data_IF_985080865247
#
_entry.id   IF_985080865247
#
_cell.length_a   1.000
_cell.length_b   1.000
_cell.length_c   1.000
_cell.angle_alpha   90.00
_cell.angle_beta   90.00
_cell.angle_gamma   90.00
#
_symmetry.space_group_name_H-M   'P 1'
#
loop_
_entity.id
_entity.type
_entity.pdbx_description
1 polymer ?
#
# COMPACT_ATOMS: atom_id res chain seq x y z
N UNK A 1 24.76 9.67 7.76
CA UNK A 1 23.75 8.53 8.53
C UNK A 1 22.19 9.10 8.10
N UNK A 2 21.84 7.91 7.51
CA UNK A 2 20.50 7.89 6.50
C UNK A 2 19.63 6.78 7.69
N UNK A 3 18.73 7.68 7.55
CA UNK A 3 17.45 7.21 8.27
C UNK A 3 16.84 5.19 8.55
N UNK A 4 17.74 4.42 7.76
CA UNK A 4 17.83 3.41 7.44
C UNK A 4 19.24 2.47 7.12
N UNK A 5 19.88 3.08 7.96
CA UNK A 5 21.47 2.94 7.88
C UNK A 5 21.63 1.63 8.69
N UNK A 6 22.03 0.30 8.59
CA UNK A 6 22.32 -1.02 8.74
C UNK A 6 21.06 -1.64 8.85
N UNK A 7 19.95 -1.29 7.96
CA UNK A 7 18.90 -2.16 7.97
C UNK A 7 18.95 -2.67 6.51
N UNK A 8 17.99 -4.10 7.03
CA UNK A 8 17.62 -4.67 5.49
C UNK A 8 16.11 -4.80 5.30
N UNK A 9 15.77 -4.12 3.76
CA UNK A 9 14.80 -4.02 3.36
C UNK A 9 14.32 -5.30 2.27
N UNK A 10 13.57 -5.92 2.27
CA UNK A 10 12.88 -6.59 0.97
C UNK A 10 11.87 -5.65 0.59
N UNK A 11 11.75 -4.97 -0.99
CA UNK A 11 10.84 -5.09 -1.48
C UNK A 11 10.14 -5.73 -2.70
N UNK A 12 8.90 -6.25 -2.79
CA UNK A 12 8.38 -6.79 -3.59
C UNK A 12 7.84 -5.49 -4.83
N UNK A 13 7.36 -6.22 -5.59
CA UNK A 13 7.40 -5.13 -7.06
C UNK A 13 8.47 -4.24 -7.23
N UNK A 14 9.87 -4.44 -7.22
CA UNK A 14 10.52 -3.26 -6.65
C UNK A 14 11.51 -3.35 -8.05
N UNK A 15 10.77 -4.37 -9.54
CA UNK A 15 11.30 -3.62 -10.57
C UNK A 15 11.46 -2.35 -11.64
N UNK A 16 9.59 -1.60 -10.91
CA UNK A 16 9.20 -0.46 -11.58
C UNK A 16 8.41 0.26 -10.55
N UNK A 17 8.13 1.52 -11.04
CA UNK A 17 7.48 2.62 -10.34
C UNK A 17 7.78 2.82 -8.98
N UNK A 18 6.27 2.55 -7.95
CA UNK A 18 6.68 3.18 -6.37
C UNK A 18 7.56 1.62 -5.98
N UNK A 19 7.91 0.68 -6.27
CA UNK A 19 8.79 -0.39 -6.02
C UNK A 19 10.01 0.06 -5.87
N UNK A 20 9.93 0.88 -7.41
CA UNK A 20 12.15 1.36 -7.56
C UNK A 20 12.12 2.09 -7.00
N UNK A 21 11.22 3.46 -7.32
CA UNK A 21 11.41 4.26 -6.23
C UNK A 21 11.58 4.21 -4.93
N UNK A 22 11.36 3.40 -4.14
CA UNK A 22 11.07 2.56 -3.01
C UNK A 22 12.54 1.84 -2.50
N UNK A 23 13.14 1.01 -3.06
CA UNK A 23 14.25 0.47 -3.33
C UNK A 23 15.41 1.11 -3.54
N UNK A 24 15.34 2.09 -4.75
CA UNK A 24 16.85 3.32 -4.45
C UNK A 24 16.95 3.96 -3.68
N UNK A 25 15.28 4.85 -3.01
CA UNK A 25 15.61 5.47 -1.95
C UNK A 25 16.38 4.95 -0.43
N UNK A 26 15.33 3.74 -0.08
CA UNK A 26 15.91 2.60 0.58
C UNK A 26 17.15 2.84 0.98
N UNK A 27 18.31 2.01 -0.60
CA UNK A 27 19.50 2.32 0.08
C UNK A 27 20.28 3.47 -0.01
N UNK A 28 19.51 4.71 -0.74
CA UNK A 28 20.64 5.74 -0.67
C UNK A 28 20.50 6.37 0.85
N UNK A 29 19.40 6.07 1.85
CA UNK A 29 19.07 5.79 3.19
C UNK A 29 19.75 5.21 4.06
N UNK A 30 20.81 4.35 3.47
CA UNK A 30 21.76 3.30 4.32
C UNK A 30 21.42 2.01 4.62
N UNK A 31 20.31 1.48 3.94
CA UNK A 31 19.53 -0.13 3.80
C UNK A 31 20.51 -0.64 2.85
N UNK A 32 20.34 -2.12 3.05
CA UNK A 32 20.43 -3.41 2.29
C UNK A 32 19.36 -3.68 1.46
N UNK A 33 18.89 -3.91 0.45
CA UNK A 33 17.99 -4.46 -0.55
C UNK A 33 17.92 -5.26 -1.12
N UNK A 34 16.89 -6.33 -0.74
CA UNK A 34 16.31 -7.33 -1.72
C UNK A 34 15.35 -6.95 -2.50
N UNK A 35 15.51 -6.46 -3.80
CA UNK A 35 14.76 -6.13 -5.27
C UNK A 35 14.05 -7.13 -5.79
N UNK A 36 12.67 -7.90 -5.30
CA UNK A 36 11.88 -8.63 -6.18
C UNK A 36 10.86 -8.03 -7.17
N UNK A 37 10.98 -8.67 -7.96
CA UNK A 37 9.66 -8.35 -8.99
C UNK A 37 9.95 -9.35 -10.23
N UNK A 38 8.73 -10.22 -10.33
CA UNK A 38 8.36 -11.28 -11.36
C UNK A 38 9.05 -11.14 -12.67
N UNK A 39 9.09 -9.60 -13.01
CA UNK A 39 9.03 -9.07 -14.45
C UNK A 39 8.02 -9.05 -15.53
N UNK A 40 6.77 -9.71 -14.53
CA UNK A 40 5.51 -9.94 -15.43
C UNK A 40 5.21 -8.51 -15.91
N UNK A 41 4.04 -8.73 -17.02
CA UNK A 41 3.48 -7.85 -17.57
C UNK A 41 2.23 -6.92 -16.58
N UNK A 42 1.79 -5.93 -16.69
CA UNK A 42 0.09 -5.28 -15.82
C UNK A 42 -0.56 -6.20 -15.37
N UNK A 43 -1.43 -7.14 -16.67
CA UNK A 43 -2.11 -7.71 -16.38
C UNK A 43 -1.63 -9.42 -15.64
N UNK A 44 -0.45 -9.57 -15.60
CA UNK A 44 -0.27 -10.96 -14.70
C UNK A 44 -0.55 -12.06 -16.17
N UNK A 45 0.63 -13.04 -15.47
CA UNK A 45 -0.04 -14.30 -16.28
C UNK A 45 1.29 -14.71 -17.14
N UNK A 46 2.21 -13.93 -17.29
CA UNK A 46 3.72 -13.99 -17.90
C UNK A 46 4.14 -14.78 -17.16
N UNK A 47 4.93 -15.67 -17.81
CA UNK A 47 6.23 -16.32 -17.28
C UNK A 47 6.91 -15.53 -16.61
N UNK A 48 7.27 -14.47 -16.33
CA UNK A 48 8.56 -13.33 -15.41
C UNK A 48 9.54 -13.34 -16.25
N UNK A 49 10.27 -11.91 -15.74
CA UNK A 49 11.59 -11.67 -15.90
C UNK A 49 12.44 -11.25 -14.72
N UNK A 50 13.48 -11.92 -14.62
CA UNK A 50 14.60 -11.26 -13.76
C UNK A 50 14.95 -10.05 -13.89
N UNK A 51 14.75 -9.74 -15.02
CA UNK A 51 15.68 -8.43 -15.80
C UNK A 51 14.92 -7.13 -15.39
N UNK A 52 14.31 -6.72 -14.47
CA UNK A 52 13.63 -5.75 -13.95
C UNK A 52 14.13 -5.98 -12.37
N UNK A 53 13.91 -6.67 -11.93
CA UNK A 53 15.20 -6.84 -10.51
C UNK A 53 16.23 -6.83 -10.22
N UNK A 54 16.62 -7.10 -11.12
CA UNK A 54 18.65 -7.03 -11.53
C UNK A 54 18.61 -6.02 -12.08
N UNK A 55 17.61 -5.29 -12.92
CA UNK A 55 18.15 -3.66 -13.18
C UNK A 55 18.47 -2.52 -12.21
N UNK A 56 17.56 -3.01 -11.29
CA UNK A 56 17.42 -1.78 -10.26
C UNK A 56 18.29 -2.38 -9.17
N UNK A 57 18.80 -3.69 -8.66
CA UNK A 57 19.66 -3.96 -7.85
C UNK A 57 20.90 -3.55 -8.42
N UNK A 58 20.92 -3.66 -9.59
CA UNK A 58 22.67 -3.27 -10.65
C UNK A 58 22.67 -1.45 -10.61
N UNK A 59 21.61 -1.12 -10.52
CA UNK A 59 21.97 0.43 -10.59
C UNK A 59 22.25 0.51 -8.96
N UNK A 60 21.54 0.41 -7.47
CA UNK A 60 22.04 0.62 -6.39
C UNK A 60 23.31 0.21 -6.31
N UNK A 61 23.75 -1.41 -6.58
CA UNK A 61 24.90 -1.40 -6.54
C UNK A 61 26.23 -0.54 -7.05
N UNK A 62 26.25 0.10 -8.15
CA UNK A 62 26.50 0.92 -9.35
C UNK A 62 26.44 2.41 -8.36
N UNK A 63 25.89 2.36 -8.05
CA UNK A 63 25.62 3.80 -6.86
C UNK A 63 26.34 3.95 -5.42
N UNK A 64 27.34 2.39 -5.35
CA UNK A 64 27.95 2.34 -4.29
C UNK A 64 27.11 1.46 -2.82
N UNK A 65 26.15 1.37 -3.04
CA UNK A 65 24.90 0.74 -2.09
C UNK A 65 25.38 -1.13 -2.15
N UNK A 66 24.28 -1.67 -1.27
CA UNK A 66 24.47 -3.04 -1.54
C UNK A 66 23.05 -3.43 -1.95
N UNK A 67 22.76 -4.61 -2.71
CA UNK A 67 21.55 -5.02 -3.25
C UNK A 67 21.96 -6.69 -3.72
N UNK A 68 21.05 -7.15 -3.96
CA UNK A 68 20.49 -8.21 -4.90
C UNK A 68 19.29 -8.25 -5.23
N UNK A 69 18.71 -9.30 -5.89
CA UNK A 69 17.96 -9.85 -6.96
C UNK A 69 16.87 -10.43 -6.76
N UNK A 70 15.75 -10.73 -6.72
CA UNK A 70 14.55 -11.91 -6.81
C UNK A 70 14.10 -11.89 -7.88
N UNK A 71 13.45 -12.78 -8.57
CA UNK A 71 12.09 -12.84 -9.64
C UNK A 71 11.16 -13.94 -9.32
N UNK A 72 11.16 -14.34 -7.80
CA UNK A 72 9.70 -15.41 -7.49
C UNK A 72 8.74 -14.68 -7.52
N UNK A 73 7.38 -15.48 -7.22
CA UNK A 73 6.46 -14.93 -7.83
C UNK A 73 5.79 -14.80 -6.23
N UNK A 74 4.76 -13.76 -5.55
CA UNK A 74 3.92 -13.49 -3.97
C UNK A 74 3.00 -14.08 -3.61
N UNK A 75 2.43 -14.62 -5.28
CA UNK A 75 1.33 -15.34 -4.96
C UNK A 75 1.82 -17.69 -4.86
N UNK A 76 3.02 -17.46 -4.31
CA UNK A 76 3.78 -18.73 -4.20
C UNK A 76 4.29 -18.81 -2.95
N UNK A 77 3.67 -19.66 -1.53
CA UNK A 77 3.64 -19.58 -0.51
C UNK A 77 5.31 -19.73 0.08
N UNK A 78 6.36 -20.93 -0.71
CA UNK A 78 7.11 -21.32 -0.45
C UNK A 78 8.21 -20.46 -1.27
N UNK A 79 8.05 -19.43 -2.16
CA UNK A 79 8.91 -18.63 -3.18
C UNK A 79 8.77 -17.68 -2.50
N UNK A 80 8.22 -17.01 -1.66
CA UNK A 80 8.06 -15.82 -0.43
C UNK A 80 9.10 -16.55 0.78
N UNK A 81 8.71 -17.81 0.97
CA UNK A 81 9.79 -18.16 2.35
C UNK A 81 11.09 -17.93 1.79
N UNK A 82 11.46 -18.27 0.63
CA UNK A 82 12.69 -18.14 0.18
C UNK A 82 13.61 -17.13 0.05
N UNK A 83 12.72 -16.17 -0.57
CA UNK A 83 12.79 -14.45 -0.69
C UNK A 83 13.17 -14.09 0.59
N UNK A 84 12.80 -14.35 1.97
CA UNK A 84 13.21 -14.61 3.47
C UNK A 84 14.37 -14.76 3.54
N UNK A 85 14.55 -16.02 3.35
CA UNK A 85 15.85 -17.15 3.62
C UNK A 85 16.74 -16.25 2.76
N UNK A 86 16.46 -15.90 1.71
CA UNK A 86 17.92 -15.34 0.67
C UNK A 86 18.13 -14.03 1.05
N UNK A 87 17.03 -12.97 1.95
CA UNK A 87 17.60 -11.71 2.52
C UNK A 87 18.43 -12.05 3.80
N UNK A 88 18.01 -13.04 4.46
CA UNK A 88 19.35 -13.62 5.42
C UNK A 88 20.31 -14.02 5.76
N UNK A 89 20.21 -15.19 4.54
CA UNK A 89 21.68 -15.99 4.12
C UNK A 89 22.56 -14.36 3.55
N UNK A 90 22.10 -13.75 2.24
CA UNK A 90 23.23 -12.76 1.90
C UNK A 90 23.52 -11.46 2.68
N UNK A 91 22.40 -10.90 3.46
CA UNK A 91 22.58 -9.69 4.32
C UNK A 91 22.49 -9.88 6.10
N UNK A 92 22.63 -10.98 6.57
CA UNK A 92 22.68 -11.67 8.25
C UNK A 92 21.19 -11.26 9.17
N UNK A 93 20.38 -10.11 8.03
CA UNK A 93 18.98 -9.88 8.68
C UNK A 93 18.21 -9.56 7.85
N UNK A 94 16.78 -9.13 8.80
CA UNK A 94 15.69 -8.45 7.84
C UNK A 94 15.11 -7.98 8.52
N UNK A 95 14.82 -6.42 8.44
CA UNK A 95 14.09 -5.72 9.10
C UNK A 95 12.95 -4.77 8.51
N UNK A 96 12.76 -4.87 7.36
CA UNK A 96 11.48 -4.34 7.13
C UNK A 96 11.03 -4.85 5.58
N UNK A 97 10.09 -5.04 5.07
CA UNK A 97 9.14 -5.87 4.21
C UNK A 97 8.68 -4.51 3.67
N UNK A 98 8.67 -3.86 2.35
CA UNK A 98 7.95 -3.18 1.43
C UNK A 98 7.21 -4.12 0.21
N UNK A 99 5.53 -4.11 0.48
CA UNK A 99 5.33 -5.01 -0.94
C UNK A 99 4.14 -4.10 -1.69
N UNK A 100 4.62 -3.52 -2.66
CA UNK A 100 3.56 -2.86 -3.63
C UNK A 100 3.41 -3.58 -4.94
N UNK A 101 3.93 -5.09 -4.93
CA UNK A 101 3.46 -5.68 -5.84
C UNK A 101 2.10 -5.52 -6.53
N UNK A 102 1.88 -6.02 -7.84
CA UNK A 102 0.18 -6.69 -8.03
C UNK A 102 -0.39 -5.90 -9.29
N UNK A 103 -1.22 -6.08 -9.98
CA UNK A 103 -1.68 -6.14 -10.92
C UNK A 103 -2.99 -5.36 -11.21
N UNK A 104 -3.70 -4.93 -12.50
CA UNK A 104 -4.90 -4.58 -12.51
C UNK A 104 -5.48 -5.76 -13.49
N UNK A 105 -7.00 -5.87 -13.21
CA UNK A 105 -8.07 -6.68 -14.25
C UNK A 105 -9.31 -6.13 -13.71
N UNK A 106 -9.17 -4.87 -14.41
CA UNK A 106 -10.58 -3.71 -13.97
C UNK A 106 -11.43 -4.61 -15.21
N UNK A 107 -12.78 -4.69 -14.56
CA UNK A 107 -13.83 -4.93 -15.64
C UNK A 107 -15.21 -4.32 -14.57
N UNK A 108 -16.28 -3.74 -15.10
CA UNK A 108 -17.57 -4.37 -14.45
C UNK A 108 -18.18 -5.15 -14.15
N UNK A 109 -18.44 -5.35 -12.75
CA UNK A 109 -18.74 -6.64 -11.93
C UNK A 109 -19.54 -7.68 -12.32
N UNK A 110 -20.76 -7.25 -13.30
CA UNK A 110 -21.32 -8.07 -14.63
C UNK A 110 -20.64 -8.63 -15.54
N UNK A 111 -19.87 -7.97 -15.65
CA UNK A 111 -18.19 -8.63 -17.16
C UNK A 111 -17.40 -9.41 -16.40
N UNK A 112 -16.83 -9.33 -15.00
CA UNK A 112 -15.79 -9.95 -14.80
C UNK A 112 -15.84 -11.27 -14.73
N UNK A 113 -14.87 -11.72 -15.41
CA UNK A 113 -14.57 -13.21 -14.87
C UNK A 113 -14.29 -13.99 -14.17
N UNK A 114 -14.12 -15.18 -13.22
CA UNK A 114 -13.62 -15.65 -12.24
C UNK A 114 -12.28 -15.43 -12.09
N UNK A 115 -11.65 -15.93 -13.53
CA UNK A 115 -10.05 -15.87 -13.61
C UNK A 115 -9.58 -14.33 -13.29
N UNK A 116 -10.67 -13.05 -13.75
CA UNK A 116 -9.80 -11.44 -13.45
C UNK A 116 -10.04 -11.83 -12.03
N UNK A 117 -10.89 -11.98 -11.66
CA UNK A 117 -11.51 -12.13 -9.94
C UNK A 117 -9.90 -13.05 -9.04
N UNK A 118 -10.09 -14.04 -9.40
CA UNK A 118 -9.02 -14.62 -9.09
C UNK A 118 -7.80 -14.05 -9.19
N UNK A 119 -7.04 -13.59 -9.65
CA UNK A 119 -5.67 -13.35 -10.36
C UNK A 119 -5.18 -12.08 -9.46
N UNK A 120 -6.61 -10.80 -9.49
CA UNK A 120 -5.86 -9.48 -8.55
C UNK A 120 -5.92 -10.11 -7.01
N UNK A 121 -7.17 -11.45 -6.86
CA UNK A 121 -7.08 -11.48 -5.19
C UNK A 121 -5.76 -12.14 -4.63
N UNK A 122 -5.57 -13.38 -5.74
CA UNK A 122 -3.99 -14.17 -5.34
C UNK A 122 -3.13 -13.17 -5.36
N UNK A 123 -2.41 -12.06 -6.45
CA UNK A 123 -1.45 -11.02 -6.27
C UNK A 123 -1.30 -10.18 -5.15
N UNK A 124 -2.73 -9.52 -4.94
CA UNK A 124 -2.62 -8.72 -4.03
C UNK A 124 -2.94 -8.98 -2.46
N UNK A 125 -4.01 -9.77 -2.24
CA UNK A 125 -4.63 -10.18 -1.08
C UNK A 125 -3.63 -11.69 -0.28
N UNK A 126 -3.33 -12.50 -1.37
CA UNK A 126 -2.82 -13.42 -0.41
C UNK A 126 -1.34 -13.49 -1.12
N UNK A 127 -1.13 -12.76 -1.46
CA UNK A 127 1.00 -12.19 -1.83
C UNK A 127 0.70 -11.14 -0.78
N UNK A 128 -0.02 -10.35 -0.33
CA UNK A 128 0.32 -9.98 1.44
C UNK A 128 0.33 -10.67 1.94
N UNK A 129 -0.54 -11.66 2.06
CA UNK A 129 -0.49 -12.54 3.59
C UNK A 129 0.84 -13.56 3.21
N UNK A 130 1.21 -13.72 2.27
CA UNK A 130 2.04 -14.67 1.76
C UNK A 130 3.77 -14.31 2.68
N UNK A 131 3.92 -12.83 2.43
CA UNK A 131 4.71 -11.94 2.56
C UNK A 131 4.54 -11.20 4.27
N UNK A 132 3.48 -11.26 4.49
CA UNK A 132 3.21 -10.98 6.58
C UNK A 132 3.87 -12.53 6.98
N UNK A 133 3.15 -13.87 6.58
CA UNK A 133 3.21 -14.92 6.92
C UNK A 133 5.29 -15.59 6.70
N UNK A 134 5.23 -15.60 5.65
CA UNK A 134 6.71 -15.24 5.84
C UNK A 134 7.85 -15.24 6.65
N UNK A 135 7.73 -14.14 7.15
CA UNK A 135 8.64 -13.38 7.91
C UNK A 135 8.09 -12.95 9.43
N UNK A 136 6.88 -12.85 9.40
CA UNK A 136 6.48 -12.98 10.75
C UNK A 136 7.31 -13.51 12.45
N UNK A 137 7.49 -14.75 12.16
CA UNK A 137 8.22 -15.77 12.72
C UNK A 137 9.66 -15.16 13.20
N UNK A 138 10.15 -14.76 12.35
CA UNK A 138 11.49 -13.91 12.17
C UNK A 138 11.56 -12.51 12.74
N UNK A 139 10.49 -11.92 12.66
CA UNK A 139 10.34 -10.79 13.15
C UNK A 139 10.08 -10.64 14.89
N UNK A 140 9.13 -11.77 15.07
CA UNK A 140 9.07 -12.08 16.52
C UNK A 140 10.06 -12.97 17.26
N UNK A 141 10.76 -13.56 16.77
CA UNK A 141 12.08 -14.06 17.68
C UNK A 141 12.91 -12.64 17.88
N UNK A 142 13.03 -11.78 16.31
CA UNK A 142 14.29 -10.55 16.65
C UNK A 142 13.70 -9.40 17.69
N UNK A 143 12.39 -9.44 18.01
CA UNK A 143 11.62 -8.34 18.74
C UNK A 143 11.26 -7.25 18.20
N UNK A 144 11.12 -7.44 16.80
CA UNK A 144 11.70 -6.58 15.71
C UNK A 144 11.48 -6.23 14.32
N UNK A 145 9.99 -5.80 13.69
CA UNK A 145 9.93 -5.85 12.20
C UNK A 145 8.88 -4.37 11.78
N UNK A 146 9.23 -4.26 10.60
CA UNK A 146 8.36 -3.33 10.12
C UNK A 146 7.37 -4.06 8.62
N UNK A 147 6.38 -3.90 8.34
CA UNK A 147 5.13 -4.20 7.31
C UNK A 147 4.97 -2.84 6.76
N UNK A 148 5.31 -2.69 5.05
CA UNK A 148 4.40 -1.46 4.66
C UNK A 148 3.89 -2.23 3.54
N UNK A 149 2.34 -1.94 3.56
CA UNK A 149 1.54 -2.70 2.53
C UNK A 149 1.00 -1.76 1.78
N UNK A 150 0.49 -1.82 0.28
CA UNK A 150 -0.36 -0.89 -0.19
C UNK A 150 -1.69 -0.83 -0.76
N UNK A 151 -2.35 -0.44 -0.27
CA UNK A 151 -3.81 -0.50 -0.32
C UNK A 151 -4.07 0.44 -1.60
N UNK A 152 -5.02 0.95 -1.88
CA UNK A 152 -5.66 2.18 -2.90
C UNK A 152 -7.22 2.93 -2.12
N UNK A 153 -7.31 3.74 -2.82
CA UNK A 153 -8.54 4.42 -2.37
C UNK A 153 -9.98 3.64 -3.02
N UNK A 154 -9.26 2.84 -3.81
CA UNK A 154 -10.35 2.09 -4.75
C UNK A 154 -10.96 1.28 -3.63
N UNK A 155 -10.37 0.32 -2.95
CA UNK A 155 -10.59 -0.63 -1.10
C UNK A 155 -11.31 0.75 -0.33
N UNK A 156 -10.70 2.04 0.07
CA UNK A 156 -11.16 2.60 0.81
C UNK A 156 -12.50 3.48 0.71
N UNK A 157 -12.55 3.81 -0.37
CA UNK A 157 -13.96 4.70 -0.99
C UNK A 157 -14.36 4.62 -2.13
N UNK A 158 -13.99 3.72 -3.08
CA UNK A 158 -14.46 3.37 -4.18
C UNK A 158 -14.37 3.44 -5.62
N UNK A 159 -14.33 3.08 -6.69
CA UNK A 159 -13.87 2.98 -7.80
C UNK A 159 -14.78 2.39 -8.65
N UNK A 160 -15.70 2.43 -10.04
CA UNK A 160 -16.56 1.47 -11.06
C UNK A 160 -15.22 1.12 -11.51
N UNK A 161 -15.76 -0.26 -11.37
CA UNK A 161 -15.08 -1.81 -12.18
C UNK A 161 -14.21 -2.04 -11.71
N UNK A 162 -13.77 -1.69 -10.33
CA UNK A 162 -12.62 -2.40 -9.65
C UNK A 162 -13.08 -3.22 -8.81
N UNK A 163 -13.81 -4.06 -8.68
CA UNK A 163 -14.57 -5.17 -7.34
C UNK A 163 -13.64 -5.96 -6.86
N UNK A 164 -12.79 -6.48 -7.75
CA UNK A 164 -11.71 -7.32 -7.33
C UNK A 164 -10.37 -6.67 -6.81
N UNK A 165 -10.03 -5.74 -7.27
CA UNK A 165 -9.36 -5.24 -6.73
C UNK A 165 -9.55 -4.04 -5.75
N UNK A 166 -10.73 -3.61 -5.15
CA UNK A 166 -11.44 -2.59 -3.83
C UNK A 166 -11.26 -3.75 -3.02
N UNK A 167 -12.30 -5.21 -3.45
CA UNK A 167 -11.61 -6.47 -2.20
C UNK A 167 -10.26 -6.18 -1.94
N UNK A 168 -9.88 -6.88 -2.72
CA UNK A 168 -7.84 -7.40 -2.50
C UNK A 168 -7.66 -5.98 -1.23
N UNK A 169 -7.98 -4.61 -1.67
CA UNK A 169 -7.24 -3.30 -1.30
C UNK A 169 -7.64 -3.28 0.00
N UNK A 170 -9.09 -3.89 0.42
CA UNK A 170 -9.29 -3.45 1.79
C UNK A 170 -9.07 -4.34 2.39
N UNK A 171 -9.23 -5.86 1.89
CA UNK A 171 -8.50 -6.89 2.55
C UNK A 171 -7.44 -6.42 3.27
N UNK A 172 -6.20 -6.01 2.60
CA UNK A 172 -5.11 -5.60 2.93
C UNK A 172 -4.66 -4.78 4.05
N UNK A 173 -6.02 -3.76 4.16
CA UNK A 173 -6.24 -3.01 5.56
C UNK A 173 -6.33 -3.67 7.15
N UNK A 174 -7.13 -5.03 6.36
CA UNK A 174 -7.79 -5.37 7.72
C UNK A 174 -6.68 -6.57 8.07
N UNK A 175 -5.53 -7.18 7.02
CA UNK A 175 -4.65 -8.13 7.56
C UNK A 175 -3.89 -7.06 8.17
N UNK A 176 -2.94 -5.28 7.49
CA UNK A 176 -2.53 -4.65 8.39
C UNK A 176 -2.81 -4.46 9.92
N UNK A 177 -3.85 -4.20 10.21
CA UNK A 177 -4.09 -4.06 11.41
C UNK A 177 -4.00 -5.05 12.31
N UNK A 178 -4.14 -6.24 11.85
CA UNK A 178 -4.22 -7.77 12.81
C UNK A 178 -2.81 -7.63 12.95
N UNK A 179 -2.36 -7.68 11.90
CA UNK A 179 -0.80 -8.14 11.99
C UNK A 179 0.13 -6.81 12.90
N UNK A 180 -0.26 -5.71 12.75
CA UNK A 180 -0.11 -4.54 13.92
C UNK A 180 -0.52 -4.69 15.62
N UNK A 181 -1.24 -5.23 15.56
CA UNK A 181 -2.26 -5.65 17.00
C UNK A 181 -1.35 -6.84 17.74
N UNK A 182 -1.05 -7.80 16.88
CA UNK A 182 -0.49 -9.23 17.29
C UNK A 182 1.33 -8.74 17.38
N UNK A 183 1.19 -7.80 16.67
CA UNK A 183 2.97 -7.51 16.57
C UNK A 183 3.52 -6.57 17.89
N UNK A 184 2.13 -5.81 18.10
CA UNK A 184 3.19 -4.89 19.54
C UNK A 184 3.57 -5.38 20.38
N UNK A 185 3.27 -6.39 21.00
CA UNK A 185 4.35 -6.79 22.23
C UNK A 185 5.86 -7.33 21.62
N UNK A 186 5.54 -7.54 20.51
CA UNK A 186 7.36 -7.83 19.96
C UNK A 186 7.71 -6.52 19.14
N UNK A 187 7.49 -5.72 19.30
CA UNK A 187 7.93 -4.26 18.24
C UNK A 187 8.00 -4.53 16.65
N UNK A 188 6.95 -5.10 16.22
CA UNK A 188 6.47 -5.45 15.05
C UNK A 188 5.66 -4.28 14.90
N UNK A 189 5.49 -3.66 13.28
CA UNK A 189 4.53 -2.46 12.98
C UNK A 189 4.28 -2.73 11.40
N UNK A 190 2.81 -2.76 11.08
CA UNK A 190 2.15 -2.67 10.11
C UNK A 190 1.48 -1.63 9.74
N UNK A 191 1.72 -0.81 8.67
CA UNK A 191 0.68 -0.08 8.27
C UNK A 191 0.63 0.20 6.45
N UNK A 192 -0.49 0.90 6.24
CA UNK A 192 -0.70 1.06 4.63
C UNK A 192 -0.75 2.16 4.36
N UNK A 193 -0.51 2.18 2.79
CA UNK A 193 -0.18 3.51 2.12
C UNK A 193 -1.17 3.14 0.66
N UNK A 194 -2.29 4.05 0.89
CA UNK A 194 -2.91 4.38 -0.23
C UNK A 194 -2.43 5.49 -1.31
N UNK A 195 -1.45 4.77 -2.70
CA UNK A 195 -0.83 6.12 -3.34
C UNK A 195 -1.41 6.61 -4.24
N UNK A 196 -1.30 7.55 -4.57
CA UNK A 196 -1.75 8.52 -5.70
C UNK A 196 -0.53 8.82 -6.85
N UNK A 197 0.03 7.98 -7.44
CA UNK A 197 0.89 7.75 -7.90
C UNK A 197 1.09 7.47 -9.61
N UNK A 198 1.64 8.29 -10.34
CA UNK A 198 1.92 8.20 -11.93
C UNK A 198 2.57 6.56 -12.08
N UNK A 199 1.86 5.42 -12.57
CA UNK A 199 2.59 3.96 -13.03
C UNK A 199 2.18 3.92 -14.05
N UNK A 200 2.59 2.88 -14.60
CA UNK A 200 2.17 2.11 -15.74
C UNK A 200 0.97 1.38 -15.77
N UNK A 201 0.15 1.31 -13.99
CA UNK A 201 -0.63 1.57 -14.57
C UNK A 201 -2.00 2.36 -14.53
N UNK A 202 -1.63 3.55 -13.86
CA UNK A 202 -2.54 4.76 -14.45
C UNK A 202 -1.99 5.23 -16.11
N UNK A 203 -1.12 4.77 -16.50
CA UNK A 203 -0.74 5.14 -17.82
C UNK A 203 -1.32 4.70 -18.98
N UNK A 204 -1.98 3.29 -18.39
CA UNK A 204 -3.09 2.74 -19.37
C UNK A 204 -4.36 3.02 -19.35
N UNK A 205 -4.68 3.86 -18.48
CA UNK A 205 -6.09 4.69 -18.83
C UNK A 205 -6.16 5.55 -20.16
N UNK A 206 -7.54 5.07 -21.03
CA UNK A 206 -7.48 5.40 -22.05
C UNK A 206 -7.86 7.43 -22.05
N UNK A 207 -6.92 7.94 -23.00
CA UNK A 207 -7.21 9.21 -23.58
C UNK A 207 -8.10 9.44 -24.36
N UNK A 208 -9.30 10.19 -24.24
CA UNK A 208 -10.59 10.20 -24.72
C UNK A 208 -10.98 11.56 -25.54
N UNK A 209 -10.22 12.26 -24.60
CA UNK A 209 -10.37 13.88 -25.43
C UNK A 209 -9.40 14.72 -24.48
N UNK A 210 -9.52 15.95 -25.21
CA UNK A 210 -8.06 16.97 -24.65
C UNK A 210 -8.25 17.32 -23.40
N UNK A 211 -9.27 17.10 -22.56
CA UNK A 211 -9.50 17.73 -20.90
C UNK A 211 -9.26 16.06 -20.54
N UNK A 212 -9.23 14.58 -20.87
CA UNK A 212 -8.63 14.39 -20.61
C UNK A 212 -6.57 14.10 -20.69
N UNK A 213 -6.88 14.33 -21.51
CA UNK A 213 -4.92 14.16 -21.56
C UNK A 213 -4.48 15.58 -21.02
N UNK A 214 -5.06 16.34 -20.74
CA UNK A 214 -4.36 17.59 -19.75
C UNK A 214 -4.44 16.97 -18.39
N UNK A 215 -5.59 16.17 -17.94
CA UNK A 215 -5.81 15.81 -16.61
C UNK A 215 -4.70 14.78 -16.43
N UNK A 216 -3.91 13.72 -17.48
CA UNK A 216 -3.20 12.62 -17.45
C UNK A 216 -1.83 13.24 -17.23
N UNK A 217 -1.56 14.63 -17.99
CA UNK A 217 -0.08 14.93 -17.88
C UNK A 217 0.06 15.58 -16.68
N UNK A 218 -1.00 16.41 -15.62
CA UNK A 218 -0.95 16.90 -14.29
C UNK A 218 -0.59 15.62 -13.55
N UNK A 219 -1.46 15.04 -13.97
CA UNK A 219 -0.98 13.68 -13.21
C UNK A 219 0.24 12.65 -13.00
N UNK A 220 1.00 13.32 -14.20
CA UNK A 220 2.26 12.46 -14.76
C UNK A 220 3.37 13.45 -13.92
N UNK A 221 2.86 14.54 -13.91
CA UNK A 221 4.09 15.93 -13.82
C UNK A 221 3.93 16.11 -11.70
N UNK A 222 2.70 15.74 -11.60
CA UNK A 222 2.17 15.95 -10.26
C UNK A 222 2.03 15.07 -8.70
N UNK A 223 1.97 13.91 -9.54
CA UNK A 223 2.14 12.76 -8.53
C UNK A 223 3.04 11.55 -9.33
N UNK A 224 3.95 11.92 -8.79
CA UNK A 224 5.12 10.59 -8.61
C UNK A 224 5.44 9.73 -7.83
N UNK A 225 5.94 8.72 -8.26
CA UNK A 225 6.34 7.22 -7.85
C UNK A 225 7.53 7.52 -6.15
N UNK A 226 8.46 8.34 -6.81
CA UNK A 226 9.43 8.81 -5.56
C UNK A 226 8.66 9.64 -4.48
N UNK A 227 7.64 10.43 -4.70
CA UNK A 227 7.07 11.12 -3.61
C UNK A 227 6.15 9.82 -2.29
N UNK A 228 5.97 8.71 -3.15
CA UNK A 228 5.43 7.89 -2.36
C UNK A 228 6.33 7.12 -1.72
N UNK A 229 7.48 6.94 -2.20
CA UNK A 229 8.60 6.10 -1.71
C UNK A 229 9.30 6.67 -0.44
N UNK A 230 9.20 8.14 0.03
CA UNK A 230 9.63 9.16 0.79
C UNK A 230 8.96 8.74 2.36
N UNK A 231 7.39 8.42 2.06
CA UNK A 231 6.61 7.63 3.26
C UNK A 231 6.86 6.01 3.51
N UNK A 232 6.55 5.54 2.38
CA UNK A 232 7.55 3.92 2.06
C UNK A 232 8.35 3.57 3.29
N UNK A 233 9.58 4.58 2.98
CA UNK A 233 11.01 4.33 3.51
C UNK A 233 10.95 5.18 5.04
N UNK A 234 10.09 6.13 5.37
CA UNK A 234 9.79 6.67 6.57
C UNK A 234 9.39 5.69 7.62
N UNK A 235 8.49 4.79 7.14
CA UNK A 235 7.73 3.93 7.72
C UNK A 235 8.68 2.29 8.28
N UNK A 236 9.81 2.30 7.64
CA UNK A 236 10.45 1.49 7.66
C UNK A 236 11.62 1.77 8.83
N UNK A 237 11.47 2.73 8.83
CA UNK A 237 12.62 3.33 10.23
C UNK A 237 12.67 3.33 11.43
N UNK A 238 13.48 3.09 12.57
CA UNK A 238 13.02 2.57 13.56
C UNK A 238 12.47 4.13 14.49
N UNK A 239 12.79 5.39 13.46
CA UNK A 239 12.12 6.52 14.44
C UNK A 239 10.67 6.64 13.90
N UNK A 240 10.07 5.93 13.20
CA UNK A 240 8.56 5.83 13.42
C UNK A 240 8.14 4.41 13.92
N UNK A 241 8.73 4.34 15.54
CA UNK A 241 8.19 3.50 16.83
C UNK A 241 6.84 3.72 16.90
N UNK A 242 6.61 4.62 16.68
CA UNK A 242 4.77 4.79 17.46
C UNK A 242 3.94 5.12 16.60
N UNK A 243 4.87 4.38 14.87
CA UNK A 243 3.26 4.48 14.06
C UNK A 243 2.78 2.99 13.32
N UNK A 244 1.98 2.65 13.63
CA UNK A 244 1.39 1.37 13.74
C UNK A 244 -0.14 1.61 13.79
N UNK A 245 -0.61 0.10 12.77
CA UNK A 245 -1.99 0.51 12.29
C UNK A 245 -2.43 0.95 11.46
N UNK A 246 -1.66 2.14 10.82
CA UNK A 246 -1.96 3.60 10.29
C UNK A 246 -2.73 2.81 9.17
N UNK A 247 -3.55 4.13 8.54
CA UNK A 247 -3.64 3.87 6.92
C UNK A 247 -3.21 5.58 6.24
N UNK A 248 -2.15 5.30 5.30
CA UNK A 248 -1.74 6.49 4.98
C UNK A 248 -2.54 7.09 3.46
N UNK A 249 -2.41 8.14 3.26
CA UNK A 249 -2.47 8.71 1.84
C UNK A 249 -1.00 9.33 0.93
N UNK A 250 -0.64 9.02 0.23
CA UNK A 250 0.30 10.46 -0.15
C UNK A 250 -0.26 10.92 -2.19
N UNK A 251 -0.49 11.83 -1.82
CA UNK A 251 -1.11 12.71 -3.01
C UNK A 251 -0.45 13.76 -3.37
N UNK A 252 0.70 13.72 -4.50
CA UNK A 252 2.37 14.71 -4.92
C UNK A 252 2.67 14.73 -3.34
N UNK A 253 2.81 16.40 -2.73
CA UNK A 253 3.25 16.59 -1.40
C UNK A 253 2.54 16.56 -0.27
N UNK A 254 1.38 15.74 -0.73
CA UNK A 254 0.39 15.29 0.41
C UNK A 254 0.74 14.59 0.92
N UNK A 255 0.75 14.32 2.54
CA UNK A 255 0.44 13.31 3.49
C UNK A 255 -1.24 13.14 4.01
N UNK A 256 -1.56 12.15 3.79
CA UNK A 256 -3.06 12.11 4.44
C UNK A 256 -3.31 11.02 5.66
N UNK A 257 -3.70 11.23 6.32
CA UNK A 257 -3.92 9.85 6.98
C UNK A 257 -5.73 9.65 6.80
N UNK A 258 -5.86 8.51 6.86
CA UNK A 258 -7.30 8.20 6.70
C UNK A 258 -7.80 7.67 7.91
N UNK A 259 -9.06 7.74 8.65
CA UNK A 259 -9.87 7.37 9.41
C UNK A 259 -10.08 5.82 9.51
N UNK A 260 -10.40 5.06 10.53
CA UNK A 260 -10.95 3.67 10.31
C UNK A 260 -12.09 3.76 10.47
N UNK A 261 -12.67 2.59 10.12
CA UNK A 261 -14.01 1.94 10.78
C UNK A 261 -14.26 1.93 12.21
N UNK A 262 -15.14 2.69 12.73
CA UNK A 262 -15.91 2.69 14.26
C UNK A 262 -17.23 3.03 13.67
N UNK A 263 -17.80 2.70 15.30
CA UNK A 263 -19.35 3.37 15.07
C UNK A 263 -19.88 4.72 15.39
N UNK A 264 -20.40 5.30 14.30
CA UNK A 264 -21.08 6.82 14.81
C UNK A 264 -22.17 6.77 15.24
N UNK A 265 -23.10 5.55 15.09
CA UNK A 265 -24.56 6.15 16.09
C UNK A 265 -24.55 4.44 16.28
N UNK A 266 -25.62 4.76 17.66
CA UNK A 266 -25.91 2.99 17.97
C UNK A 266 -27.61 3.66 18.13
N UNK A 267 -28.55 3.15 18.58
CA UNK A 267 -29.73 3.21 18.77
C UNK A 267 -30.24 1.52 19.41
N UNK A 268 -30.99 1.74 20.43
CA UNK A 268 -31.82 0.85 20.74
C UNK A 268 -33.10 0.80 21.13
N UNK A 269 -33.60 -0.37 21.82
CA UNK A 269 -35.33 -0.39 21.47
C UNK A 269 -35.46 -1.52 22.59
N UNK A 270 -36.25 -1.25 23.61
CA UNK A 270 -36.64 -1.89 25.16
C UNK A 270 -37.32 -3.34 24.53
N UNK A 271 -38.18 -3.35 23.72
CA UNK A 271 -39.09 -4.19 22.99
C UNK A 271 -38.39 -5.07 22.10
N UNK A 272 -37.35 -5.25 21.74
CA UNK A 272 -36.18 -5.59 20.24
C UNK A 272 -36.70 -4.94 19.53
N UNK A 273 -36.17 -5.40 18.43
CA UNK A 273 -36.38 -4.43 16.51
C UNK A 273 -36.76 -5.77 16.23
N UNK A 274 -37.67 -5.69 15.04
CA UNK A 274 -38.63 -6.34 13.64
C UNK A 274 -37.98 -5.49 12.62
N UNK A 275 -38.27 -6.61 11.44
CA UNK A 275 -38.42 -5.76 10.41
C UNK A 275 -39.19 -4.26 9.93
N UNK A 276 -40.06 -4.39 10.34
CA UNK A 276 -40.85 -3.12 9.85
C UNK A 276 -40.43 -2.07 11.14
N UNK A 277 -40.45 -2.28 12.68
CA UNK A 277 -39.21 -1.16 13.18
C UNK A 277 -38.07 -0.38 12.33
N UNK A 278 -37.53 -1.54 11.94
CA UNK A 278 -36.20 -1.13 11.69
C UNK A 278 -35.99 0.15 10.49
N UNK A 279 -37.20 -0.52 9.28
CA UNK A 279 -37.51 0.58 8.05
C UNK A 279 -38.09 1.68 8.97
N UNK A 280 -39.08 1.66 9.80
CA UNK A 280 -39.74 2.86 10.12
C UNK A 280 -39.82 4.03 11.00
N UNK A 281 -38.35 3.64 11.89
CA UNK A 281 -38.14 4.01 13.12
C UNK A 281 -35.35 4.32 12.68
N UNK A 282 -35.22 2.96 12.60
CA UNK A 282 -34.49 2.49 12.67
C UNK A 282 -32.96 3.97 11.31
N UNK A 283 -33.56 2.89 10.34
CA UNK A 283 -33.06 3.63 9.22
C UNK A 283 -33.43 5.09 9.09
N UNK A 284 -34.29 5.62 9.12
CA UNK A 284 -34.41 7.09 8.95
C UNK A 284 -33.44 7.91 10.21
N UNK A 285 -33.91 7.20 11.67
CA UNK A 285 -32.28 8.08 12.14
C UNK A 285 -31.28 7.98 12.07
N UNK A 286 -31.09 6.81 11.17
CA UNK A 286 -29.28 6.72 11.18
C UNK A 286 -29.16 7.44 9.50
N UNK A 287 -30.30 7.78 8.82
CA UNK A 287 -30.20 8.16 7.64
C UNK A 287 -29.41 9.40 7.37
N UNK A 288 -29.16 10.40 8.34
CA UNK A 288 -27.81 11.29 8.27
C UNK A 288 -26.75 11.16 8.61
N UNK A 289 -27.18 10.17 8.98
CA UNK A 289 -25.38 9.65 9.24
C UNK A 289 -24.66 8.41 7.81
N UNK A 290 -25.23 8.26 7.10
CA UNK A 290 -24.98 7.29 5.79
C UNK A 290 -23.76 7.70 5.32
N UNK A 291 -23.12 7.25 4.83
CA UNK A 291 -21.79 7.71 3.92
C UNK A 291 -22.12 7.60 2.61
N UNK A 292 -22.13 8.72 1.79
CA UNK A 292 -22.22 9.12 0.17
C UNK A 292 -21.82 7.96 -0.64
N UNK A 293 -22.22 7.38 -1.85
CA UNK A 293 -21.71 6.66 -2.99
C UNK A 293 -21.18 7.67 -3.58
N UNK A 294 -19.68 7.92 -3.23
CA UNK A 294 -18.59 8.84 -4.18
C UNK A 294 -17.46 7.99 -4.59
N UNK A 295 -17.56 7.95 -5.85
CA UNK A 295 -15.98 7.53 -6.18
C UNK A 295 -14.29 8.45 -5.44
N UNK A 296 -13.54 7.93 -5.61
CA UNK A 296 -11.99 8.95 -5.37
C UNK A 296 -12.38 10.06 -5.96
N UNK A 297 -12.73 10.45 -7.00
CA UNK A 297 -12.65 11.06 -7.58
C UNK A 297 -13.52 13.05 -7.15
N UNK A 298 -14.78 12.66 -6.21
CA UNK A 298 -15.28 13.11 -5.35
C UNK A 298 -15.31 13.56 -4.47
N UNK A 299 -14.21 12.66 -3.81
CA UNK A 299 -13.98 13.05 -2.13
C UNK A 299 -12.25 13.84 -2.88
N UNK A 300 -11.95 13.67 -3.59
CA UNK A 300 -10.13 14.53 -4.02
C UNK A 300 -10.88 15.53 -5.52
N UNK A 301 -12.06 16.04 -5.80
CA UNK A 301 -11.67 17.02 -6.77
C UNK A 301 -10.58 17.67 -7.30
N UNK A 302 -9.39 18.63 -6.23
CA UNK A 302 -8.81 19.30 -6.66
C UNK A 302 -7.73 18.70 -6.95
N UNK A 303 -6.81 19.47 -7.89
CA UNK A 303 -5.36 18.31 -8.10
C UNK A 303 -4.71 18.36 -6.88
N UNK A 304 -3.45 17.56 -6.56
CA UNK A 304 -2.49 17.53 -5.44
C UNK A 304 -1.72 19.00 -5.04
N UNK A 305 -1.80 19.44 -3.88
CA UNK A 305 -0.70 20.81 -3.95
C UNK A 305 0.69 20.76 -3.83
N UNK A 306 1.16 21.47 -4.80
CA UNK A 306 2.10 21.77 -5.08
C UNK A 306 2.86 22.96 -4.69
N UNK A 307 3.89 22.53 -3.83
CA UNK A 307 4.87 23.17 -2.78
C UNK A 307 5.01 24.35 -2.60
N UNK A 308 3.55 24.75 -1.82
CA UNK A 308 3.04 25.62 -0.59
C UNK A 308 3.87 25.24 0.49
N UNK A 309 4.02 26.39 1.35
CA UNK A 309 4.09 26.15 2.49
C UNK A 309 3.23 25.72 3.35
N UNK A 310 3.59 24.46 4.48
CA UNK A 310 2.04 24.19 5.16
C UNK A 310 1.89 24.96 5.94
N UNK A 311 0.86 25.51 5.70
CA UNK A 311 0.20 26.31 7.17
C UNK A 311 -0.44 25.10 8.26
N UNK A 312 0.51 25.17 8.85
CA UNK A 312 0.26 23.94 10.26
C UNK A 312 -0.96 24.38 11.15
N UNK A 313 -1.25 25.81 11.00
CA UNK A 313 -2.16 25.92 11.74
C UNK A 313 -3.96 25.90 11.45
N UNK A 314 -3.87 25.21 10.32
CA UNK A 314 -5.19 24.91 9.74
C UNK A 314 -5.44 22.81 10.07
N UNK A 315 -4.11 22.81 10.37
CA UNK A 315 -4.16 21.38 10.67
C UNK A 315 -4.54 21.75 12.48
N UNK A 316 -5.58 21.36 13.08
CA UNK A 316 -5.86 21.64 14.76
C UNK A 316 -4.80 20.06 15.60
N UNK A 317 -4.13 20.65 15.52
CA UNK A 317 -2.87 20.18 16.42
C UNK A 317 -3.66 20.77 18.01
N UNK A 318 -4.14 20.03 18.58
CA UNK A 318 -4.12 20.64 20.01
C UNK A 318 -2.99 20.72 20.86
N UNK A 319 -2.87 21.86 21.48
CA UNK A 319 -2.03 22.31 22.55
C UNK A 319 -1.48 20.88 23.28
N UNK A 320 0.17 20.74 22.76
CA UNK A 320 0.64 19.54 24.09
C UNK A 320 2.02 19.33 23.24
N UNK A 321 2.51 20.38 22.71
CA UNK A 321 4.31 19.93 23.19
C UNK A 321 4.68 20.82 23.40
N UNK A 322 4.95 21.19 24.70
CA UNK A 322 6.19 21.99 25.16
C UNK A 322 6.85 21.15 26.08
#
# INVERSE_FOLDING_TARGET
MGVLDGKVVLVTGGGNGIGKETALLAAREGAKVLVNDLGGGLKGGDEGDAGPAEAVAAEIRAAGGEAASNSESVTDYGAVANMVTQALDTFGRLDSIVNPAGILRDGMFHKMSEADWKAVIDVHLHGSYNVGRAAVEYFRENERGSYVFFTSTSGLIGNIGQANYAAAKLGIVGLSRILAMEGTAKNIRSNVIAPFAWTRMIASIPVKDEASAQRVERMKNGMRADQVAQLAVALCSDQSSNVSGQIFGVRGNEVILFDQPRPVKSLARMEGWNPESLISQAFPAMSPDFTDLGATASVFPAPAIRGRKIDLRRVGVGHSLL
#
